data_IF_099758604674
#
_entry.id   IF_099758604674
#
_cell.length_a   1.000
_cell.length_b   1.000
_cell.length_c   1.000
_cell.angle_alpha   90.00
_cell.angle_beta   90.00
_cell.angle_gamma   90.00
#
_symmetry.space_group_name_H-M   'P 1'
#
loop_
_entity.id
_entity.type
_entity.pdbx_description
1 polymer ?
#
# COMPACT_ATOMS: atom_id res chain seq x y z
N UNK A 1 -0.56 -20.19 56.26
CA UNK A 1 -0.36 -19.59 54.80
C UNK A 1 1.15 -19.35 54.71
N UNK A 2 1.49 -19.94 53.49
CA UNK A 2 2.71 -19.88 53.28
C UNK A 2 3.15 -18.73 52.02
N UNK A 3 3.89 -17.74 52.11
CA UNK A 3 4.17 -16.36 52.10
C UNK A 3 5.34 -16.62 50.81
N UNK A 4 4.78 -16.90 49.38
CA UNK A 4 5.66 -17.36 47.93
C UNK A 4 5.90 -16.48 47.68
N UNK A 5 7.25 -15.37 48.28
CA UNK A 5 7.87 -14.26 47.13
C UNK A 5 7.95 -14.68 46.17
N UNK A 6 7.43 -14.28 44.92
CA UNK A 6 8.11 -14.84 43.91
C UNK A 6 8.98 -14.15 43.09
N UNK A 7 10.65 -14.85 43.04
CA UNK A 7 12.08 -14.35 42.64
C UNK A 7 11.45 -14.13 41.16
N UNK A 8 11.41 -12.43 40.56
CA UNK A 8 11.83 -11.51 39.98
C UNK A 8 12.64 -11.53 39.53
N UNK A 9 13.43 -12.81 38.69
CA UNK A 9 14.84 -12.58 37.77
C UNK A 9 14.90 -11.40 37.70
N UNK A 10 15.58 -10.43 37.53
CA UNK A 10 15.93 -9.59 36.63
C UNK A 10 16.84 -9.67 35.39
N UNK A 11 16.27 -10.10 34.46
CA UNK A 11 17.01 -9.84 33.20
C UNK A 11 18.04 -8.51 32.81
N UNK A 12 18.68 -8.15 33.54
CA UNK A 12 19.38 -7.61 33.88
C UNK A 12 20.87 -7.29 32.74
N UNK A 13 20.77 -6.26 31.48
CA UNK A 13 22.09 -5.56 31.29
C UNK A 13 22.96 -6.26 30.18
N UNK A 14 22.67 -7.35 29.84
CA UNK A 14 23.72 -8.17 29.01
C UNK A 14 22.93 -7.82 27.07
N UNK A 15 21.67 -7.05 27.21
CA UNK A 15 20.56 -7.82 26.12
C UNK A 15 21.08 -6.30 24.74
N UNK A 16 21.48 -5.49 25.23
CA UNK A 16 21.30 -4.02 24.28
C UNK A 16 22.79 -4.40 22.91
N UNK A 17 23.52 -5.08 23.23
CA UNK A 17 24.50 -5.09 22.55
C UNK A 17 24.20 -6.59 21.83
N UNK A 18 23.16 -7.27 21.99
CA UNK A 18 22.90 -8.55 21.11
C UNK A 18 21.60 -8.33 20.53
N UNK A 19 20.50 -7.03 21.16
CA UNK A 19 19.72 -6.63 20.29
C UNK A 19 20.31 -5.81 18.71
N UNK A 20 21.48 -5.28 19.28
CA UNK A 20 21.70 -4.44 18.16
C UNK A 20 22.90 -4.80 17.17
N UNK A 21 22.97 -6.33 17.53
CA UNK A 21 23.76 -7.05 16.61
C UNK A 21 22.90 -7.95 15.83
N UNK A 22 21.89 -8.59 16.51
CA UNK A 22 20.74 -9.24 15.59
C UNK A 22 20.03 -8.30 14.54
N UNK A 23 20.00 -7.02 14.53
CA UNK A 23 19.27 -5.83 13.78
C UNK A 23 20.04 -6.12 12.65
N UNK A 24 21.87 -5.81 13.02
CA UNK A 24 22.89 -5.55 11.98
C UNK A 24 22.95 -6.69 11.22
N UNK A 25 21.98 -8.03 12.04
CA UNK A 25 22.83 -9.45 10.78
C UNK A 25 21.56 -9.11 10.63
N UNK A 26 20.03 -9.04 10.83
CA UNK A 26 19.46 -8.83 9.63
C UNK A 26 18.93 -7.90 8.53
N UNK A 27 19.55 -7.01 8.48
CA UNK A 27 19.81 -5.87 7.95
C UNK A 27 20.72 -6.07 6.93
N UNK A 28 22.27 -7.15 7.25
CA UNK A 28 22.81 -7.31 6.08
C UNK A 28 22.68 -8.54 5.82
N UNK A 29 21.63 -9.24 6.27
CA UNK A 29 20.93 -10.44 4.96
C UNK A 29 20.36 -10.26 4.26
N UNK A 30 19.18 -8.84 4.74
CA UNK A 30 17.90 -7.96 3.46
C UNK A 30 19.41 -7.46 2.27
N UNK A 31 20.48 -6.71 2.83
CA UNK A 31 21.21 -6.32 1.81
C UNK A 31 22.11 -7.56 0.91
N UNK A 32 22.20 -8.77 1.46
CA UNK A 32 22.76 -9.64 0.34
C UNK A 32 21.77 -10.17 -0.18
N UNK A 33 20.42 -10.47 -0.12
CA UNK A 33 19.19 -11.12 -0.11
C UNK A 33 19.42 -9.67 -1.75
N UNK A 34 18.89 -8.63 -1.22
CA UNK A 34 18.46 -7.63 -2.82
C UNK A 34 19.83 -7.59 -3.61
N UNK A 35 20.95 -7.82 -3.31
CA UNK A 35 22.05 -7.12 -4.36
C UNK A 35 22.10 -8.47 -4.95
N UNK A 36 21.76 -9.70 -4.57
CA UNK A 36 21.42 -11.14 -5.59
C UNK A 36 20.27 -10.82 -6.64
N UNK A 37 19.61 -10.01 -6.44
CA UNK A 37 18.32 -9.46 -7.85
C UNK A 37 18.52 -8.22 -7.99
N UNK A 38 19.02 -6.89 -7.48
CA UNK A 38 19.47 -5.62 -7.76
C UNK A 38 19.91 -5.77 -9.40
N UNK A 39 19.78 -4.88 -10.36
CA UNK A 39 20.06 -4.49 -11.22
C UNK A 39 21.07 -2.97 -10.88
N UNK A 40 22.25 -3.33 -10.51
CA UNK A 40 23.41 -2.44 -9.95
C UNK A 40 23.65 -1.32 -11.66
N UNK A 41 23.15 -1.83 -12.51
CA UNK A 41 23.48 -0.42 -13.52
C UNK A 41 22.06 0.24 -13.92
N UNK A 42 21.20 -0.22 -13.46
CA UNK A 42 20.14 0.22 -13.20
C UNK A 42 19.75 1.44 -12.46
N UNK A 43 20.61 1.88 -12.21
CA UNK A 43 20.91 3.38 -11.00
C UNK A 43 21.19 4.73 -12.16
N UNK A 44 20.40 5.78 -12.12
CA UNK A 44 20.59 6.56 -12.86
C UNK A 44 21.92 7.37 -13.18
N UNK A 45 22.34 7.36 -12.09
CA UNK A 45 23.53 7.97 -11.64
C UNK A 45 24.98 6.94 -11.75
N UNK A 46 26.00 7.25 -12.52
CA UNK A 46 27.30 6.35 -12.90
C UNK A 46 27.76 6.15 -11.75
N UNK A 47 28.20 6.69 -10.83
CA UNK A 47 28.89 6.73 -9.15
C UNK A 47 27.81 6.13 -7.99
N UNK A 48 26.58 5.68 -8.47
CA UNK A 48 25.81 4.56 -8.02
C UNK A 48 25.96 3.11 -8.30
N UNK A 49 25.82 3.31 -9.12
CA UNK A 49 26.63 1.21 -9.95
C UNK A 49 27.45 0.85 -9.15
N UNK A 50 27.82 0.59 -8.03
CA UNK A 50 28.34 -0.15 -7.44
C UNK A 50 27.38 -0.76 -6.44
N UNK A 51 28.50 -1.97 -5.81
CA UNK A 51 27.68 -2.71 -4.39
C UNK A 51 27.63 -1.37 -3.29
N UNK A 52 28.99 -0.62 -3.46
CA UNK A 52 29.20 0.10 -2.04
C UNK A 52 28.30 2.00 -2.18
N UNK A 53 27.69 2.00 -3.67
CA UNK A 53 26.62 2.65 -3.84
C UNK A 53 25.14 2.89 -3.00
N UNK A 54 25.26 0.84 -3.65
CA UNK A 54 23.84 0.64 -2.86
C UNK A 54 23.52 0.56 -1.96
N UNK A 55 25.03 -0.01 -1.25
CA UNK A 55 25.10 -0.02 0.62
C UNK A 55 24.72 1.28 0.99
N UNK A 56 25.48 2.54 0.68
CA UNK A 56 24.77 3.68 1.36
C UNK A 56 24.15 4.65 0.68
N UNK A 57 23.23 4.32 -0.09
CA UNK A 57 21.92 5.08 -0.89
C UNK A 57 20.85 4.08 0.34
N UNK A 58 20.88 2.95 0.63
CA UNK A 58 20.16 2.00 1.28
C UNK A 58 20.05 2.88 2.90
N UNK A 59 21.60 2.66 3.49
CA UNK A 59 21.99 2.80 4.54
C UNK A 59 21.61 4.60 5.47
N UNK A 60 21.15 5.62 3.67
CA UNK A 60 20.64 7.17 3.69
C UNK A 60 19.04 6.79 3.89
N UNK A 61 18.19 5.79 2.90
CA UNK A 61 17.13 5.76 3.14
C UNK A 61 16.38 4.98 4.45
N UNK A 62 17.46 3.91 4.92
CA UNK A 62 16.98 3.44 6.81
C UNK A 62 17.02 4.45 7.78
N UNK A 63 18.29 5.84 7.21
CA UNK A 63 18.02 6.70 8.30
C UNK A 63 17.06 7.83 8.37
N UNK A 64 16.74 7.90 6.96
CA UNK A 64 15.83 8.59 7.06
C UNK A 64 14.44 8.50 7.37
N UNK A 65 14.26 7.11 6.99
CA UNK A 65 12.90 5.99 7.35
C UNK A 65 13.09 5.84 9.26
N UNK A 66 14.10 5.63 9.69
CA UNK A 66 14.13 5.88 10.72
C UNK A 66 13.41 7.21 11.62
N UNK A 67 14.27 8.63 11.03
CA UNK A 67 13.82 9.85 11.75
C UNK A 67 12.52 9.92 11.63
N UNK A 68 11.74 9.36 10.40
CA UNK A 68 10.50 9.72 9.79
C UNK A 68 9.85 9.56 11.45
N UNK A 69 10.48 7.89 12.13
CA UNK A 69 9.72 7.50 13.03
C UNK A 69 9.75 8.48 14.38
N UNK A 70 10.79 8.87 14.07
CA UNK A 70 10.89 9.01 15.43
C UNK A 70 10.47 11.01 15.47
N UNK A 71 10.26 11.57 14.33
CA UNK A 71 9.85 12.81 14.14
C UNK A 71 8.18 12.53 14.46
N UNK A 72 7.56 11.27 13.98
CA UNK A 72 6.43 11.53 14.26
C UNK A 72 5.47 10.92 15.38
N UNK A 73 6.93 10.16 16.03
CA UNK A 73 6.58 9.74 17.79
C UNK A 73 6.46 10.92 18.72
N UNK A 74 7.78 11.60 18.62
CA UNK A 74 8.43 13.05 19.85
C UNK A 74 7.36 13.96 19.77
N UNK A 75 5.89 14.10 18.63
CA UNK A 75 5.02 14.96 18.79
C UNK A 75 6.04 16.76 19.40
N UNK A 76 7.38 16.79 18.49
CA UNK A 76 7.93 17.63 19.19
C UNK A 76 7.17 19.28 19.45
N UNK A 77 6.89 19.79 20.42
CA UNK A 77 5.87 21.29 20.84
C UNK A 77 7.39 21.92 19.72
N UNK A 78 7.98 22.17 19.27
CA UNK A 78 8.89 22.76 18.59
C UNK A 78 8.58 24.14 17.84
N UNK A 79 7.38 23.21 17.28
CA UNK A 79 6.35 23.94 16.15
C UNK A 79 5.52 23.66 16.02
N UNK A 80 4.25 24.43 16.97
CA UNK A 80 3.04 24.18 16.96
C UNK A 80 1.85 24.50 15.65
N UNK A 81 2.79 24.83 14.50
CA UNK A 81 2.40 25.11 13.63
C UNK A 81 2.68 24.30 11.93
N UNK A 82 3.75 23.69 12.22
CA UNK A 82 4.46 22.65 11.31
C UNK A 82 4.81 21.15 12.13
N UNK A 83 3.85 20.33 12.32
CA UNK A 83 4.08 19.29 12.55
C UNK A 83 5.23 18.26 11.02
N UNK A 84 6.20 18.11 12.07
CA UNK A 84 7.15 16.96 11.27
C UNK A 84 7.05 15.69 10.78
N UNK A 85 5.81 15.85 10.53
CA UNK A 85 5.33 14.21 10.19
C UNK A 85 4.87 15.02 8.51
N UNK A 86 4.65 16.28 8.30
CA UNK A 86 4.58 16.69 6.71
C UNK A 86 6.13 16.87 6.22
N UNK A 87 7.49 16.89 6.97
CA UNK A 87 8.73 17.28 6.07
C UNK A 87 8.72 16.18 5.29
N UNK A 88 8.93 14.73 5.81
CA UNK A 88 8.97 13.74 4.72
C UNK A 88 8.39 13.23 3.61
N UNK A 89 7.05 13.81 3.60
CA UNK A 89 6.23 13.55 2.32
C UNK A 89 6.19 14.85 1.55
N UNK A 90 6.61 15.83 2.05
CA UNK A 90 6.81 17.24 1.47
C UNK A 90 8.22 17.27 0.83
N UNK A 91 9.15 16.63 1.37
CA UNK A 91 10.64 15.95 0.85
C UNK A 91 10.47 14.90 -0.11
N UNK A 92 10.19 13.95 0.33
CA UNK A 92 9.92 13.30 -1.61
C UNK A 92 9.29 13.81 -2.47
N UNK A 93 7.95 14.60 -2.10
CA UNK A 93 6.76 15.02 -2.99
C UNK A 93 8.31 16.60 -4.06
N UNK A 94 9.12 16.87 -3.00
CA UNK A 94 10.20 17.96 -3.60
C UNK A 94 11.34 17.05 -4.53
N UNK A 95 11.40 16.31 -3.80
CA UNK A 95 12.38 15.01 -4.90
C UNK A 95 12.10 15.09 -6.31
N UNK A 96 11.17 14.64 -6.18
CA UNK A 96 9.62 13.67 -7.41
C UNK A 96 9.55 15.13 -8.27
N UNK A 97 9.33 16.32 -7.68
CA UNK A 97 9.42 17.36 -8.85
C UNK A 97 10.45 17.86 -9.25
N UNK A 98 11.77 18.05 -8.44
CA UNK A 98 12.13 18.61 -9.19
C UNK A 98 13.16 17.32 -10.41
N UNK A 99 13.10 16.16 -10.13
CA UNK A 99 13.04 15.07 -11.00
C UNK A 99 12.68 15.02 -12.59
N UNK A 100 11.38 15.27 -12.27
CA UNK A 100 10.28 15.24 -13.44
C UNK A 100 10.55 16.76 -14.16
N UNK A 101 11.04 17.88 -13.37
CA UNK A 101 10.82 18.73 -14.07
C UNK A 101 12.43 19.34 -14.85
N UNK A 102 13.42 18.36 -13.98
CA UNK A 102 14.87 18.02 -14.75
C UNK A 102 14.38 17.47 -16.02
N UNK A 103 13.61 16.50 -16.14
CA UNK A 103 13.75 15.59 -17.23
C UNK A 103 14.63 14.35 -16.55
N UNK A 104 14.91 14.03 -15.11
CA UNK A 104 15.66 13.52 -14.73
C UNK A 104 14.65 12.02 -15.01
N UNK A 105 15.68 10.83 -14.64
CA UNK A 105 14.88 9.31 -14.71
C UNK A 105 16.04 8.55 -13.41
N UNK A 106 15.39 9.21 -11.90
CA UNK A 106 16.78 9.00 -10.91
C UNK A 106 15.74 7.59 -10.48
N UNK A 107 14.06 7.72 -10.28
CA UNK A 107 13.50 6.64 -9.95
C UNK A 107 12.59 5.54 -10.77
N UNK A 108 13.05 4.24 -10.09
CA UNK A 108 12.16 3.51 -11.26
C UNK A 108 10.72 3.78 -11.30
N UNK A 109 10.38 3.53 -12.31
CA UNK A 109 8.59 3.21 -12.35
C UNK A 109 8.40 1.15 -12.64
N UNK A 110 7.15 1.09 -12.57
CA UNK A 110 6.95 -0.65 -13.26
C UNK A 110 5.42 0.00 -13.80
N UNK A 111 4.77 -1.09 -14.26
CA UNK A 111 3.50 -1.13 -15.15
C UNK A 111 3.35 -1.13 -16.46
N UNK A 112 2.63 -0.60 -17.35
CA UNK A 112 2.59 -0.30 -18.80
C UNK A 112 3.12 0.93 -19.21
N UNK A 113 3.66 1.76 -18.52
CA UNK A 113 4.38 2.76 -18.96
C UNK A 113 4.47 3.85 -19.58
N UNK A 114 3.13 4.62 -19.08
CA UNK A 114 2.89 5.74 -19.22
C UNK A 114 1.63 5.84 -19.90
N UNK A 115 0.60 5.03 -19.79
CA UNK A 115 -0.59 4.94 -20.42
C UNK A 115 -1.72 5.44 -19.95
N UNK A 116 -1.84 6.46 -18.63
CA UNK A 116 -2.14 7.18 -18.44
C UNK A 116 -1.75 8.54 -18.71
N UNK A 117 -0.31 8.83 -19.12
CA UNK A 117 -0.08 10.18 -19.77
C UNK A 117 -0.99 10.15 -21.54
N UNK A 118 -0.88 9.29 -21.74
CA UNK A 118 -1.48 8.84 -22.93
C UNK A 118 -3.05 8.82 -23.03
N UNK A 119 -3.41 8.37 -22.04
CA UNK A 119 -5.06 9.08 -21.97
C UNK A 119 -5.24 9.94 -21.77
N UNK A 120 -4.65 10.92 -20.88
CA UNK A 120 -4.41 12.25 -20.52
C UNK A 120 -4.27 13.02 -21.93
N UNK A 121 -3.47 13.03 -22.81
CA UNK A 121 -2.79 13.57 -23.85
C UNK A 121 -3.72 13.34 -25.09
N UNK A 122 -4.53 12.00 -24.77
CA UNK A 122 -5.20 12.19 -26.12
C UNK A 122 -7.07 12.27 -25.97
N UNK A 123 -7.05 12.97 -24.77
CA UNK A 123 -7.97 12.79 -23.95
C UNK A 123 -9.45 11.88 -24.05
N UNK A 124 -9.16 10.65 -23.83
CA UNK A 124 -10.20 9.27 -24.32
C UNK A 124 -9.77 9.20 -22.44
N UNK A 125 -11.03 8.97 -21.82
CA UNK A 125 -11.15 8.40 -20.55
C UNK A 125 -10.83 6.87 -20.78
N UNK A 126 -10.20 5.84 -19.48
CA UNK A 126 -9.60 4.89 -19.76
C UNK A 126 -10.97 4.08 -18.59
N UNK A 127 -11.45 2.74 -18.82
CA UNK A 127 -12.71 2.10 -18.61
C UNK A 127 -12.53 1.85 -17.38
N UNK A 128 -11.30 0.97 -17.04
CA UNK A 128 -10.81 0.56 -16.04
C UNK A 128 -10.82 1.49 -14.71
N UNK A 129 -10.44 2.89 -15.15
CA UNK A 129 -10.07 4.06 -14.35
C UNK A 129 -11.24 5.04 -14.73
N UNK A 130 -12.59 5.14 -14.90
CA UNK A 130 -13.48 6.22 -15.65
C UNK A 130 -13.26 7.47 -14.92
N UNK A 131 -13.96 7.73 -14.07
CA UNK A 131 -13.69 8.79 -13.19
C UNK A 131 -12.56 9.76 -12.48
N UNK A 132 -11.40 8.60 -11.99
CA UNK A 132 -10.52 9.23 -12.27
C UNK A 132 -9.93 9.93 -13.56
N UNK A 133 -9.50 8.88 -14.67
CA UNK A 133 -9.14 9.56 -15.77
C UNK A 133 -9.73 11.06 -16.42
N UNK A 134 -11.33 10.70 -16.68
CA UNK A 134 -12.04 12.03 -16.61
C UNK A 134 -11.72 13.10 -15.96
N UNK A 135 -11.39 12.79 -14.27
CA UNK A 135 -11.45 14.03 -13.49
C UNK A 135 -9.48 14.57 -13.64
N UNK A 136 -8.60 13.59 -13.96
CA UNK A 136 -7.82 14.09 -14.50
C UNK A 136 -7.12 14.73 -15.52
N UNK A 137 -8.24 14.87 -16.96
CA UNK A 137 -8.28 15.23 -17.88
C UNK A 137 -8.45 16.38 -17.59
N UNK A 138 -9.84 16.50 -17.27
CA UNK A 138 -10.39 17.84 -16.85
C UNK A 138 -9.42 18.56 -16.13
N UNK A 139 -8.99 18.20 -15.20
CA UNK A 139 -7.95 19.12 -14.37
C UNK A 139 -6.52 19.42 -15.06
N UNK A 140 -5.81 18.32 -15.90
CA UNK A 140 -4.79 18.67 -16.85
C UNK A 140 -5.45 19.87 -17.79
N UNK A 141 -6.56 19.45 -18.70
CA UNK A 141 -6.75 20.64 -19.40
C UNK A 141 -6.90 22.47 -19.20
N UNK A 142 -7.70 22.32 -17.14
CA UNK A 142 -7.69 23.84 -16.83
C UNK A 142 -6.44 24.01 -16.36
N UNK A 143 -5.41 23.05 -16.20
CA UNK A 143 -4.20 23.63 -15.89
C UNK A 143 -3.27 24.19 -16.70
N UNK A 144 -3.32 23.62 -17.77
CA UNK A 144 -2.53 23.84 -19.35
C UNK A 144 -3.32 25.21 -19.99
N UNK A 145 -4.57 25.05 -19.71
CA UNK A 145 -5.16 26.68 -20.38
C UNK A 145 -5.37 28.04 -19.50
N UNK A 146 -5.20 27.83 -18.22
CA UNK A 146 -5.09 29.22 -17.44
C UNK A 146 -3.86 29.19 -16.08
N UNK A 147 -3.11 27.80 -15.88
CA UNK A 147 -1.90 28.32 -15.34
C UNK A 147 -0.53 27.86 -15.38
N UNK A 148 -0.44 26.89 -16.70
CA UNK A 148 1.12 26.46 -16.96
C UNK A 148 1.27 25.66 -18.17
N UNK A 149 1.81 25.97 -19.06
CA UNK A 149 2.14 24.61 -20.22
C UNK A 149 2.68 24.00 -19.68
N UNK A 150 2.65 22.42 -19.53
CA UNK A 150 3.34 20.95 -18.87
C UNK A 150 2.75 19.86 -19.89
N UNK A 151 3.12 19.57 -20.26
CA UNK A 151 3.53 17.75 -20.78
C UNK A 151 2.73 16.55 -19.74
N UNK A 152 1.81 15.81 -19.99
CA UNK A 152 1.03 14.63 -19.93
C UNK A 152 1.94 14.00 -19.16
N UNK A 153 3.46 13.73 -19.52
CA UNK A 153 4.44 13.01 -18.86
C UNK A 153 4.82 13.39 -18.16
N UNK A 154 4.75 14.99 -17.58
CA UNK A 154 5.11 15.63 -16.12
C UNK A 154 4.50 16.13 -15.31
N UNK A 155 3.13 16.22 -15.83
CA UNK A 155 1.84 16.27 -15.38
C UNK A 155 1.89 15.38 -13.93
N UNK A 156 1.91 13.68 -15.22
CA UNK A 156 1.52 12.83 -14.22
C UNK A 156 2.44 12.37 -13.09
N UNK A 157 3.66 12.17 -12.97
CA UNK A 157 4.09 12.23 -11.79
C UNK A 157 4.26 13.22 -10.58
N UNK A 158 4.37 14.51 -11.31
CA UNK A 158 3.94 15.72 -10.02
C UNK A 158 2.59 15.56 -9.54
N UNK A 159 1.65 15.02 -10.08
CA UNK A 159 0.39 15.07 -9.68
C UNK A 159 0.30 13.95 -8.73
N UNK A 160 0.75 13.09 -8.90
CA UNK A 160 0.75 11.23 -8.49
C UNK A 160 1.51 11.75 -6.87
N UNK A 161 2.89 12.46 -7.03
CA UNK A 161 3.33 13.04 -6.00
C UNK A 161 2.97 13.74 -4.88
N UNK A 162 2.41 14.88 -5.67
CA UNK A 162 1.39 15.60 -4.58
C UNK A 162 0.49 15.09 -4.16
N UNK A 163 -0.72 13.85 -4.85
CA UNK A 163 -1.76 13.02 -3.80
C UNK A 163 -1.25 12.45 -3.46
N UNK A 164 -0.07 11.70 -3.31
CA UNK A 164 0.45 10.95 -1.97
C UNK A 164 0.99 11.86 -1.00
N UNK A 165 1.40 12.62 -1.57
CA UNK A 165 2.37 13.84 -0.14
C UNK A 165 0.79 14.26 0.29
N UNK A 166 -0.62 14.49 -0.46
CA UNK A 166 -1.60 14.78 0.71
C UNK A 166 -2.33 13.98 1.44
N UNK A 167 -2.59 12.60 0.47
CA UNK A 167 -2.47 11.33 1.26
C UNK A 167 -2.26 11.04 2.61
N UNK A 168 -0.72 11.32 2.21
CA UNK A 168 -0.03 10.88 3.81
C UNK A 168 -0.09 11.51 4.79
N UNK A 169 -0.37 13.03 4.66
CA UNK A 169 -0.47 13.83 5.54
C UNK A 169 -1.76 13.72 6.16
N UNK A 170 -3.09 13.56 5.27
CA UNK A 170 -4.18 13.54 5.86
C UNK A 170 -4.48 12.31 6.61
N UNK A 171 -3.44 10.86 5.96
CA UNK A 171 -3.64 9.77 7.34
C UNK A 171 -3.15 9.82 8.24
N UNK A 172 -1.72 10.53 8.12
CA UNK A 172 -1.19 10.49 9.66
C UNK A 172 -1.91 11.61 10.50
N UNK A 173 -2.68 12.41 10.25
CA UNK A 173 -3.24 13.11 11.22
C UNK A 173 -4.85 13.02 11.75
N UNK A 174 -5.47 12.32 11.17
CA UNK A 174 -6.17 11.41 11.29
C UNK A 174 -6.19 10.00 12.36
N UNK A 175 -5.19 9.11 11.81
CA UNK A 175 -5.12 7.67 12.47
C UNK A 175 -4.12 7.79 13.74
N UNK A 176 -3.13 9.18 13.13
CA UNK A 176 -2.14 9.30 14.70
C UNK A 176 -0.48 8.71 14.34
N UNK A 177 -0.07 8.26 14.85
CA UNK A 177 1.18 7.38 14.77
C UNK A 177 1.25 5.98 15.03
N UNK A 178 -0.04 5.21 14.52
CA UNK A 178 0.03 3.68 15.32
C UNK A 178 0.68 2.83 14.56
N UNK A 179 1.07 1.85 14.90
CA UNK A 179 2.17 1.03 13.88
C UNK A 179 1.12 0.64 12.55
N UNK A 180 -0.04 0.59 12.78
CA UNK A 180 -0.56 0.36 11.45
C UNK A 180 -1.04 1.60 10.60
N UNK A 181 -0.59 2.51 11.09
CA UNK A 181 -0.69 3.95 9.86
C UNK A 181 1.18 3.60 9.40
N UNK A 182 2.12 3.82 10.32
CA UNK A 182 3.55 3.69 9.60
C UNK A 182 3.83 2.88 8.86
N UNK A 183 3.58 1.61 9.07
CA UNK A 183 4.10 0.00 8.04
C UNK A 183 3.46 0.97 6.81
N UNK A 184 1.88 0.73 6.55
CA UNK A 184 2.01 1.37 5.12
C UNK A 184 2.72 2.07 4.23
N UNK A 185 2.74 3.44 5.45
CA UNK A 185 3.07 4.67 4.34
C UNK A 185 4.16 4.78 4.39
N UNK A 186 5.10 3.81 4.78
CA UNK A 186 6.47 3.20 4.83
C UNK A 186 7.03 1.91 4.35
N UNK A 187 5.93 1.38 3.45
CA UNK A 187 6.21 0.10 2.65
C UNK A 187 6.84 0.79 1.37
N UNK A 188 7.70 -0.06 1.19
CA UNK A 188 8.59 0.40 -0.26
C UNK A 188 7.58 0.72 -1.76
N UNK A 189 6.62 0.10 -1.72
CA UNK A 189 5.56 0.59 -2.49
C UNK A 189 4.90 1.89 -2.13
N UNK A 190 3.89 2.37 -1.27
CA UNK A 190 3.86 3.50 -0.78
C UNK A 190 5.00 4.71 -1.26
N UNK A 191 6.37 4.28 -0.58
CA UNK A 191 7.54 5.22 -0.99
C UNK A 191 7.98 5.39 -2.75
N UNK A 192 7.50 4.00 -3.67
CA UNK A 192 7.87 4.19 -4.91
C UNK A 192 6.42 5.53 -5.62
N UNK A 193 5.17 5.38 -4.89
CA UNK A 193 4.17 6.33 -5.61
C UNK A 193 4.49 7.46 -4.95
N UNK A 194 5.12 7.82 -3.87
CA UNK A 194 5.48 9.16 -3.59
C UNK A 194 6.81 9.75 -4.07
N UNK A 195 7.30 9.31 -4.74
CA UNK A 195 8.31 9.89 -6.09
C UNK A 195 8.02 10.09 -7.16
N UNK A 196 6.91 9.87 -7.71
CA UNK A 196 6.54 10.63 -8.99
C UNK A 196 6.30 9.11 -9.33
N UNK A 197 5.45 8.22 -9.40
CA UNK A 197 5.34 7.23 -10.31
C UNK A 197 4.36 7.32 -11.37
N UNK A 198 4.35 7.06 -12.56
CA UNK A 198 3.86 7.67 -14.05
C UNK A 198 2.55 6.61 -14.23
N UNK A 199 2.03 5.62 -12.58
CA UNK A 199 0.88 4.87 -13.42
C UNK A 199 -0.38 5.81 -12.71
N UNK A 200 -1.64 5.08 -12.70
CA UNK A 200 -2.77 5.42 -11.72
C UNK A 200 -2.87 5.05 -10.23
N UNK A 201 -2.35 3.26 -10.19
CA UNK A 201 -2.42 3.47 -8.47
C UNK A 201 -1.61 4.76 -7.67
N UNK A 202 -0.89 5.48 -7.89
CA UNK A 202 -0.90 6.95 -6.78
C UNK A 202 -2.33 7.33 -6.36
N UNK A 203 -2.59 7.77 -7.65
CA UNK A 203 -4.39 8.69 -7.41
C UNK A 203 -5.09 7.87 -6.63
N UNK A 204 -4.95 6.67 -6.50
CA UNK A 204 -6.38 5.74 -5.39
C UNK A 204 -5.65 5.05 -4.37
N UNK A 205 -4.11 4.84 -4.04
CA UNK A 205 -4.28 4.50 -2.95
C UNK A 205 -3.98 5.04 -1.60
N UNK A 206 -4.75 6.45 -1.90
CA UNK A 206 -4.45 6.97 -0.37
C UNK A 206 -5.87 7.00 -0.28
N UNK A 207 -6.75 7.10 -0.72
CA UNK A 207 -8.47 6.73 -0.80
C UNK A 207 -8.07 4.94 -0.04
N UNK A 208 -7.71 4.34 -0.90
CA UNK A 208 -7.93 2.66 -0.46
C UNK A 208 -7.62 2.62 1.01
N UNK A 209 -6.22 3.08 1.60
CA UNK A 209 -5.62 3.06 2.67
C UNK A 209 -6.53 3.76 3.26
N UNK A 210 -6.99 4.75 3.52
CA UNK A 210 -7.99 5.43 4.29
C UNK A 210 -9.34 4.67 4.59
N UNK A 211 -10.23 3.95 3.39
CA UNK A 211 -11.04 3.10 3.89
C UNK A 211 -10.88 2.01 4.19
N UNK A 212 -9.62 0.89 3.97
CA UNK A 212 -9.05 0.16 4.43
C UNK A 212 -8.39 0.19 5.92
N UNK A 213 -8.34 1.23 6.85
CA UNK A 213 -8.32 2.15 8.19
C UNK A 213 -9.20 2.05 8.46
N UNK A 214 -9.80 2.41 7.93
CA UNK A 214 -11.63 2.57 8.33
C UNK A 214 -12.37 1.48 9.02
N UNK A 215 -12.26 -0.07 7.69
CA UNK A 215 -12.57 -1.77 7.92
C UNK A 215 -11.79 -1.41 9.09
N UNK A 216 -10.56 -1.57 9.59
CA UNK A 216 -10.18 -1.82 10.39
C UNK A 216 -10.45 -1.10 11.82
N UNK A 217 -10.98 0.00 11.69
CA UNK A 217 -11.32 0.56 12.58
C UNK A 217 -12.68 0.46 13.55
N UNK A 218 -12.59 0.96 14.78
CA UNK A 218 -13.56 0.78 15.76
C UNK A 218 -14.41 1.86 15.43
N UNK A 219 -14.24 3.09 14.88
CA UNK A 219 -14.76 3.86 14.53
C UNK A 219 -16.28 3.68 14.06
N UNK A 220 -17.34 4.81 15.00
CA UNK A 220 -18.62 4.87 14.48
C UNK A 220 -18.74 6.10 14.13
N UNK A 221 -18.45 6.13 12.60
CA UNK A 221 -19.00 6.10 11.54
C UNK A 221 -20.44 5.86 10.90
N UNK A 222 -21.70 6.82 11.49
CA UNK A 222 -22.86 6.97 11.38
C UNK A 222 -22.69 6.56 9.48
N UNK A 223 -24.27 5.30 9.58
CA UNK A 223 -24.10 5.59 7.92
C UNK A 223 -25.00 6.43 7.80
N UNK A 224 -24.32 7.13 6.27
CA UNK A 224 -25.08 8.23 5.67
C UNK A 224 -25.18 8.27 4.33
N UNK A 225 -26.17 8.79 3.53
CA UNK A 225 -26.10 8.49 2.13
C UNK A 225 -24.72 8.92 1.45
N UNK A 226 -24.10 10.41 1.86
CA UNK A 226 -22.91 10.32 1.11
C UNK A 226 -21.88 9.21 1.37
N UNK A 227 -21.64 8.18 2.29
CA UNK A 227 -21.03 7.00 2.44
C UNK A 227 -21.75 6.22 1.46
N UNK A 228 -22.51 5.79 1.38
CA UNK A 228 -23.00 4.78 0.29
C UNK A 228 -22.80 5.81 -1.64
N UNK A 229 -22.94 6.62 -1.49
CA UNK A 229 -22.44 7.50 -2.78
C UNK A 229 -20.69 7.20 -3.22
N UNK A 230 -20.14 7.56 -2.16
CA UNK A 230 -18.47 7.25 -2.30
C UNK A 230 -18.52 5.73 -2.64
N UNK A 231 -19.24 4.66 -1.81
CA UNK A 231 -19.19 3.32 -2.00
C UNK A 231 -19.40 3.09 -3.41
N UNK A 232 -20.71 3.53 -3.82
CA UNK A 232 -21.09 3.79 -5.04
C UNK A 232 -19.86 4.25 -6.38
N UNK A 233 -19.23 5.16 -6.08
CA UNK A 233 -18.13 5.46 -6.83
C UNK A 233 -16.56 4.96 -7.22
N UNK A 234 -16.65 4.32 -5.94
CA UNK A 234 -15.59 3.30 -5.91
C UNK A 234 -15.33 2.58 -7.03
N UNK A 235 -16.17 1.92 -8.01
CA UNK A 235 -15.61 1.02 -8.66
C UNK A 235 -15.09 1.87 -10.29
N UNK A 236 -15.96 3.10 -10.16
CA UNK A 236 -15.82 4.11 -11.21
C UNK A 236 -14.42 4.95 -11.04
N UNK A 237 -14.06 4.75 -10.01
CA UNK A 237 -12.97 5.39 -9.45
C UNK A 237 -11.83 4.39 -10.19
N UNK A 238 -11.76 3.42 -9.85
CA UNK A 238 -10.60 2.09 -10.30
C UNK A 238 -11.77 0.57 -9.62
N UNK A 239 -11.81 0.07 -11.32
CA UNK A 239 -12.65 -1.30 -11.23
C UNK A 239 -11.78 -2.07 -10.27
N UNK A 240 -10.82 -1.99 -9.83
CA UNK A 240 -10.16 -2.89 -8.85
C UNK A 240 -10.97 -3.26 -7.36
N UNK A 241 -11.68 -1.40 -7.18
CA UNK A 241 -12.00 -0.84 -6.32
C UNK A 241 -13.58 -2.22 -5.76
N UNK A 242 -14.11 -2.92 -6.67
CA UNK A 242 -15.58 -3.43 -6.72
C UNK A 242 -15.69 -4.20 -5.39
N UNK A 243 -14.55 -4.96 -4.87
CA UNK A 243 -14.64 -5.56 -3.37
C UNK A 243 -14.35 -4.72 -2.39
N UNK A 244 -13.71 -3.81 -2.34
CA UNK A 244 -13.55 -2.65 -1.51
C UNK A 244 -15.09 -2.43 -1.54
N UNK A 245 -15.91 -2.16 -2.56
CA UNK A 245 -17.58 -1.31 -1.97
C UNK A 245 -17.64 -2.43 -1.29
N UNK A 246 -17.80 -3.47 -1.87
CA UNK A 246 -18.45 -4.63 -0.79
C UNK A 246 -18.41 -4.54 1.03
N UNK A 247 -17.22 -3.98 0.99
CA UNK A 247 -16.43 -4.00 2.36
C UNK A 247 -16.93 -2.94 2.97
N UNK A 248 -16.72 -2.01 2.34
CA UNK A 248 -17.44 -0.55 2.44
C UNK A 248 -19.15 -0.86 3.10
N UNK A 249 -19.53 -1.29 2.07
CA UNK A 249 -21.27 -1.86 2.15
C UNK A 249 -21.30 -2.53 3.45
N UNK A 250 -20.51 -3.78 3.91
CA UNK A 250 -20.82 -4.72 4.89
C UNK A 250 -20.90 -3.50 6.00
N UNK A 251 -19.52 -2.79 6.25
CA UNK A 251 -19.55 -2.10 7.15
C UNK A 251 -20.58 -1.20 7.68
N UNK A 252 -21.22 -0.31 6.71
CA UNK A 252 -22.14 0.58 6.70
C UNK A 252 -23.78 -0.34 6.70
N UNK A 253 -23.83 -1.48 6.44
CA UNK A 253 -24.84 -2.22 6.59
C UNK A 253 -24.86 -2.65 8.40
N UNK A 254 -23.98 -3.17 8.65
CA UNK A 254 -23.89 -3.58 10.22
C UNK A 254 -24.28 -2.02 11.51
N UNK A 255 -24.00 -1.02 10.62
CA UNK A 255 -24.23 -0.08 11.05
C UNK A 255 -26.22 0.64 10.98
N UNK A 256 -26.15 0.38 10.02
CA UNK A 256 -27.61 0.29 9.30
C UNK A 256 -28.70 -0.40 10.42
N UNK A 257 -29.44 0.82 10.90
CA UNK A 257 -30.75 0.09 11.91
C UNK A 257 -31.92 -0.83 11.08
N UNK A 258 -32.62 -0.43 10.56
CA UNK A 258 -33.56 -1.03 9.25
C UNK A 258 -32.96 -1.61 7.87
N UNK A 259 -33.64 -3.10 7.88
CA UNK A 259 -33.69 -3.22 5.91
C UNK A 259 -33.40 -2.85 4.95
N UNK A 260 -35.09 -1.86 4.92
CA UNK A 260 -35.06 -0.51 4.01
C UNK A 260 -34.08 0.53 4.04
N UNK A 261 -33.62 0.93 5.07
CA UNK A 261 -32.22 1.82 5.38
C UNK A 261 -31.22 1.33 4.39
N UNK A 262 -30.71 -0.05 4.54
CA UNK A 262 -29.94 -0.66 3.68
C UNK A 262 -29.97 -1.27 2.36
N UNK A 263 -31.24 -1.36 1.71
CA UNK A 263 -31.73 -1.42 0.56
C UNK A 263 -31.69 -0.03 -0.47
N UNK A 264 -32.01 1.39 0.47
CA UNK A 264 -31.85 2.52 0.22
C UNK A 264 -30.53 2.87 -0.03
N UNK A 265 -29.64 2.60 0.91
CA UNK A 265 -28.59 2.75 0.40
C UNK A 265 -27.52 1.92 -0.67
N UNK A 266 -27.91 1.42 -1.05
CA UNK A 266 -27.68 0.36 -1.90
C UNK A 266 -27.77 0.97 -3.60
N UNK A 267 -29.23 1.11 -3.54
CA UNK A 267 -30.19 1.77 -4.60
C UNK A 267 -29.35 3.23 -5.16
N UNK A 268 -28.90 3.89 -3.56
CA UNK A 268 -28.22 5.03 -3.78
C UNK A 268 -26.28 5.25 -4.24
N UNK A 269 -26.03 4.21 -4.12
CA UNK A 269 -24.55 3.78 -4.59
C UNK A 269 -24.76 3.42 -6.06
N UNK A 270 -25.66 2.25 -6.09
CA UNK A 270 -26.04 1.23 -7.61
C UNK A 270 -26.23 3.04 -8.56
N UNK A 271 -26.83 4.02 -8.20
CA UNK A 271 -27.21 5.07 -9.50
C UNK A 271 -25.94 6.05 -9.16
N UNK A 272 -25.51 6.03 -7.68
CA UNK A 272 -24.42 6.95 -7.84
C UNK A 272 -23.18 6.75 -9.11
N UNK A 273 -22.93 5.39 -9.38
CA UNK A 273 -22.17 4.57 -10.11
C UNK A 273 -22.88 4.60 -11.13
N UNK A 274 -24.25 4.93 -12.23
CA UNK A 274 -24.59 4.77 -12.84
C UNK A 274 -24.45 6.03 -13.29
N UNK A 275 -24.20 7.43 -12.68
CA UNK A 275 -24.39 8.97 -12.98
C UNK A 275 -22.84 8.77 -13.11
N UNK A 276 -21.70 8.20 -12.34
CA UNK A 276 -20.45 8.10 -12.74
C UNK A 276 -20.30 8.09 -14.58
N UNK A 277 -20.85 7.03 -14.51
CA UNK A 277 -20.58 6.43 -15.84
C UNK A 277 -21.15 7.82 -17.19
N UNK A 278 -22.26 7.82 -16.76
CA UNK A 278 -22.86 8.80 -17.92
C UNK A 278 -22.25 10.41 -17.79
N UNK A 279 -21.72 10.40 -16.74
CA UNK A 279 -20.58 11.89 -16.75
C UNK A 279 -18.91 11.39 -16.87
N UNK A 280 -18.55 10.30 -16.91
CA UNK A 280 -17.13 9.52 -17.64
C UNK A 280 -17.42 9.38 -19.29
N UNK A 281 -18.28 8.80 -19.10
CA UNK A 281 -18.44 7.91 -20.60
C UNK A 281 -19.58 9.09 -21.11
N UNK A 282 -18.90 9.31 -22.51
CA UNK A 282 -19.84 10.29 -23.31
C UNK A 282 -21.06 9.35 -24.52
N UNK A 283 -20.43 8.09 -24.51
CA UNK A 283 -21.28 6.91 -25.34
C UNK A 283 -21.84 6.31 -24.41
N UNK A 284 -22.14 6.71 -23.70
CA UNK A 284 -23.46 5.80 -22.51
C UNK A 284 -23.08 4.18 -22.02
N UNK A 285 -23.80 4.47 -20.81
CA UNK A 285 -23.73 3.16 -20.12
C UNK A 285 -23.33 1.58 -21.23
N UNK A 286 -24.02 1.11 -21.58
CA UNK A 286 -24.02 -0.02 -23.00
C UNK A 286 -22.36 -0.08 -23.31
N UNK A 287 -22.20 0.94 -23.80
CA UNK A 287 -20.76 0.75 -24.97
C UNK A 287 -19.20 0.61 -23.61
N UNK A 288 -19.50 1.47 -22.74
CA UNK A 288 -18.91 1.65 -21.62
C UNK A 288 -18.60 -0.02 -20.42
N UNK A 289 -19.71 -0.84 -20.83
CA UNK A 289 -19.51 -1.90 -19.95
C UNK A 289 -18.65 -3.41 -21.30
N UNK A 290 -19.22 -2.86 -22.64
CA UNK A 290 -18.37 -3.89 -23.39
C UNK A 290 -17.05 -3.65 -23.84
N UNK A 291 -16.43 -2.04 -23.21
CA UNK A 291 -15.22 -1.92 -23.93
C UNK A 291 -14.36 -2.19 -22.55
N UNK A 292 -14.91 -2.15 -20.72
CA UNK A 292 -14.78 -2.54 -19.57
C UNK A 292 -14.33 -3.79 -19.69
N UNK A 293 -14.72 -5.15 -20.16
CA UNK A 293 -14.62 -6.43 -20.53
C UNK A 293 -13.38 -6.15 -21.30
N UNK A 294 -13.39 -5.80 -22.32
CA UNK A 294 -12.35 -5.99 -23.21
C UNK A 294 -10.57 -5.58 -22.33
N UNK A 295 -11.12 -4.25 -22.05
CA UNK A 295 -9.90 -3.70 -21.41
C UNK A 295 -9.29 -4.25 -19.78
N UNK A 296 -10.40 -4.97 -19.37
CA UNK A 296 -9.89 -5.59 -18.09
C UNK A 296 -8.61 -7.23 -18.67
N UNK A 297 -8.18 -7.10 -20.10
CA UNK A 297 -7.48 -8.33 -20.69
C UNK A 297 -7.35 -9.74 -19.97
N UNK A 298 -8.91 -10.13 -19.56
CA UNK A 298 -9.05 -11.66 -19.41
C UNK A 298 -8.51 -12.35 -20.21
N UNK A 299 -8.55 -14.33 -19.42
CA UNK A 299 -7.86 -15.03 -19.93
C UNK A 299 -6.49 -15.12 -20.38
N UNK A 300 -6.19 -15.96 -21.32
CA UNK A 300 -4.80 -15.82 -21.36
C UNK A 300 -4.67 -15.15 -22.80
N UNK A 301 -5.23 -14.23 -23.35
CA UNK A 301 -4.80 -13.43 -24.51
C UNK A 301 -4.13 -12.31 -24.34
N UNK A 302 -3.12 -12.24 -24.97
CA UNK A 302 -2.30 -10.69 -25.85
C UNK A 302 -1.24 -10.33 -24.78
N UNK A 303 -0.78 -11.69 -23.67
CA UNK A 303 0.42 -11.16 -22.81
C UNK A 303 1.31 -12.45 -22.87
N UNK A 304 2.61 -12.50 -23.22
CA UNK A 304 3.40 -14.15 -23.03
C UNK A 304 4.59 -13.65 -22.34
N UNK A 305 4.42 -12.97 -21.03
CA UNK A 305 5.06 -12.26 -19.97
C UNK A 305 4.88 -13.31 -18.76
N UNK A 306 3.91 -13.35 -18.44
CA UNK A 306 3.51 -14.83 -17.06
C UNK A 306 3.80 -15.68 -17.99
N UNK A 307 3.99 -16.40 -16.29
CA UNK A 307 4.03 -18.09 -16.46
C UNK A 307 2.16 -18.92 -16.26
N UNK A 308 1.97 -19.60 -16.57
CA UNK A 308 0.84 -20.59 -15.69
C UNK A 308 -0.58 -19.98 -16.75
N UNK A 309 -1.86 -20.72 -16.47
CA UNK A 309 -2.70 -20.73 -16.80
C UNK A 309 -4.23 -19.72 -16.34
N UNK A 310 -4.89 -19.10 -17.09
CA UNK A 310 -6.18 -18.87 -16.53
C UNK A 310 -6.82 -19.76 -15.91
N UNK A 311 -7.60 -19.50 -15.09
CA UNK A 311 -8.94 -20.58 -14.60
C UNK A 311 -10.13 -21.00 -15.72
N UNK A 312 -10.00 -19.38 -16.48
CA UNK A 312 -10.60 -19.19 -17.69
C UNK A 312 -10.69 -17.65 -18.51
N UNK A 313 -11.07 -18.08 -19.63
CA UNK A 313 -10.98 -17.02 -20.81
C UNK A 313 -11.86 -15.40 -20.57
N UNK A 314 -12.51 -15.84 -19.37
CA UNK A 314 -12.97 -14.61 -18.89
C UNK A 314 -12.54 -14.30 -17.47
N UNK A 315 -11.47 -14.87 -17.15
CA UNK A 315 -11.06 -14.48 -15.68
C UNK A 315 -9.75 -14.02 -15.71
N UNK A 316 -9.44 -12.97 -14.58
CA UNK A 316 -8.31 -12.24 -14.35
C UNK A 316 -7.61 -13.26 -13.27
N UNK A 317 -7.71 -14.45 -13.02
CA UNK A 317 -7.30 -15.15 -11.69
C UNK A 317 -6.80 -16.80 -12.24
N UNK A 318 -5.29 -17.18 -11.75
CA UNK A 318 -5.07 -18.18 -12.27
C UNK A 318 -5.92 -19.19 -12.28
N UNK A 319 -5.86 -20.72 -12.78
CA UNK A 319 -5.85 -22.11 -12.57
C UNK A 319 -5.58 -22.42 -11.26
N UNK A 320 -6.11 -23.14 -10.48
CA UNK A 320 -5.74 -24.07 -9.51
C UNK A 320 -4.40 -24.30 -9.69
N UNK A 321 -4.13 -25.23 -10.53
CA UNK A 321 -2.71 -25.47 -10.68
C UNK A 321 -1.53 -24.57 -11.09
N UNK A 322 -2.18 -23.33 -11.80
CA UNK A 322 -1.06 -22.19 -11.65
C UNK A 322 -0.84 -22.09 -10.46
N UNK A 323 -1.99 -21.29 -9.53
CA UNK A 323 -1.79 -20.43 -8.11
C UNK A 323 -1.17 -21.38 -7.07
N UNK A 324 -1.03 -22.77 -7.48
CA UNK A 324 0.03 -23.54 -6.54
C UNK A 324 0.95 -24.31 -7.33
N UNK A 325 1.73 -23.20 -7.96
CA UNK A 325 2.75 -23.93 -8.83
C UNK A 325 4.14 -23.34 -8.15
N UNK A 326 5.12 -24.03 -8.14
CA UNK A 326 6.53 -23.30 -7.58
C UNK A 326 7.13 -21.97 -8.27
N UNK A 327 6.58 -21.80 -9.04
CA UNK A 327 7.01 -20.76 -9.86
C UNK A 327 6.67 -19.36 -9.63
N UNK A 328 4.62 -19.59 -9.32
CA UNK A 328 4.08 -18.48 -8.69
C UNK A 328 4.29 -18.85 -7.04
N UNK A 329 4.48 -19.44 -6.60
CA UNK A 329 4.87 -18.88 -4.78
C UNK A 329 6.08 -18.04 -4.58
N UNK A 330 6.96 -18.58 -5.66
CA UNK A 330 8.47 -18.01 -5.68
C UNK A 330 8.03 -16.42 -6.24
N UNK A 331 6.98 -15.94 -6.86
CA UNK A 331 6.79 -14.41 -7.36
C UNK A 331 5.88 -13.84 -6.26
N UNK A 332 4.93 -14.77 -5.54
CA UNK A 332 4.73 -14.10 -4.45
C UNK A 332 5.01 -13.82 -3.35
N UNK A 333 6.64 -14.48 -3.14
CA UNK A 333 7.67 -14.42 -1.97
C UNK A 333 8.16 -13.03 -2.57
N UNK A 334 8.61 -13.01 -3.97
CA UNK A 334 9.62 -11.67 -4.63
C UNK A 334 8.74 -10.36 -4.70
N UNK A 335 6.74 -10.50 -4.93
CA UNK A 335 6.14 -9.18 -4.54
C UNK A 335 5.59 -8.76 -3.45
N UNK A 336 5.87 -9.70 -2.51
CA UNK A 336 4.97 -9.05 -0.64
C UNK A 336 6.38 -8.85 -0.24
N UNK A 337 7.77 -9.29 -0.34
CA UNK A 337 9.32 -8.56 0.08
C UNK A 337 9.39 -7.53 -0.83
N UNK A 338 8.89 -7.38 -1.82
CA UNK A 338 9.48 -6.08 -2.66
C UNK A 338 8.54 -5.21 -2.48
N UNK A 339 7.82 -5.27 -2.76
CA UNK A 339 6.60 -4.13 -2.26
C UNK A 339 5.74 -3.86 -0.79
N UNK A 340 5.73 -5.06 -0.11
CA UNK A 340 5.37 -4.62 1.04
C UNK A 340 6.35 -4.86 2.30
N UNK A 341 7.59 -4.94 1.52
CA UNK A 341 9.08 -4.43 2.89
C UNK A 341 8.77 -5.35 4.41
N UNK A 342 9.46 -4.73 4.90
CA UNK A 342 9.60 -5.61 6.48
C UNK A 342 8.15 -5.73 7.01
N UNK A 343 6.99 -5.47 5.98
CA UNK A 343 5.95 -5.65 7.32
C UNK A 343 5.26 -6.85 7.02
N UNK A 344 5.74 -7.44 5.74
CA UNK A 344 5.59 -9.16 5.19
C UNK A 344 6.15 -9.71 6.22
N UNK A 345 7.34 -9.35 5.85
CA UNK A 345 8.58 -10.70 6.69
C UNK A 345 8.07 -10.84 7.96
N UNK A 346 7.50 -9.32 8.76
CA UNK A 346 7.09 -9.21 10.30
C UNK A 346 6.39 -10.43 10.40
N UNK A 347 5.26 -10.40 9.79
CA UNK A 347 3.95 -10.84 9.02
C UNK A 347 4.06 -12.11 9.76
N UNK A 348 4.63 -12.82 8.55
CA UNK A 348 5.53 -14.22 8.81
C UNK A 348 6.03 -14.88 10.30
N UNK A 349 6.70 -14.07 10.27
CA UNK A 349 7.52 -14.26 11.83
C UNK A 349 6.54 -13.91 13.12
N UNK A 350 5.57 -13.17 13.30
CA UNK A 350 4.57 -12.94 14.30
C UNK A 350 3.97 -14.48 14.41
N UNK A 351 3.10 -14.43 12.95
CA UNK A 351 2.20 -15.57 12.77
C UNK A 351 3.38 -16.91 13.31
N UNK A 352 4.25 -17.10 12.89
CA UNK A 352 5.14 -18.41 12.79
C UNK A 352 5.28 -18.70 14.42
N UNK A 353 5.95 -17.69 14.51
CA UNK A 353 6.09 -17.54 16.44
C UNK A 353 5.09 -17.62 17.28
N UNK A 354 3.62 -17.18 16.67
CA UNK A 354 2.71 -17.44 17.57
C UNK A 354 1.95 -18.98 17.31
N UNK A 355 2.29 -19.55 16.05
CA UNK A 355 2.14 -21.50 16.24
C UNK A 355 3.02 -22.05 17.09
N UNK A 356 4.63 -21.66 17.19
CA UNK A 356 5.49 -22.25 17.85
C UNK A 356 5.01 -22.20 19.05
N UNK A 357 5.28 -21.22 19.75
CA UNK A 357 4.96 -20.44 21.01
C UNK A 357 3.27 -21.23 21.80
N UNK A 358 2.71 -22.13 21.61
CA UNK A 358 1.45 -22.44 21.65
C UNK A 358 1.48 -22.70 22.67
N UNK A 359 0.01 -21.50 23.00
CA UNK A 359 -0.69 -21.34 24.55
C UNK A 359 0.16 -19.60 24.61
N UNK A 360 0.07 -18.68 24.16
CA UNK A 360 -0.21 -17.51 24.66
C UNK A 360 -1.58 -17.76 25.06
N UNK A 361 -2.05 -18.26 26.22
CA UNK A 361 -3.57 -18.00 26.87
C UNK A 361 -4.08 -16.75 27.11
N UNK A 362 -4.01 -15.92 25.50
CA UNK A 362 -5.21 -15.12 25.63
C UNK A 362 -6.42 -15.01 26.04
N UNK A 363 -7.15 -14.93 26.99
CA UNK A 363 -8.37 -14.20 27.18
C UNK A 363 -9.02 -13.99 26.70
N UNK A 364 -9.01 -14.76 25.44
CA UNK A 364 -9.99 -14.56 23.97
C UNK A 364 -11.42 -14.07 25.04
N UNK A 365 -11.77 -13.04 25.56
CA UNK A 365 -13.18 -12.76 26.03
C UNK A 365 -14.18 -12.99 24.73
N UNK A 366 -15.20 -13.92 24.71
CA UNK A 366 -16.35 -14.11 23.62
C UNK A 366 -16.36 -13.49 22.96
N UNK A 367 -16.52 -11.65 23.38
CA UNK A 367 -16.49 -10.31 22.66
C UNK A 367 -15.25 -10.20 21.18
N UNK A 368 -13.98 -10.79 22.36
CA UNK A 368 -12.92 -10.62 20.96
C UNK A 368 -12.54 -11.99 20.00
N UNK A 369 -13.61 -13.23 20.28
CA UNK A 369 -13.29 -14.30 19.62
C UNK A 369 -14.52 -13.91 18.26
N UNK A 370 -16.16 -13.16 18.17
CA UNK A 370 -16.67 -12.67 17.55
C UNK A 370 -15.95 -11.35 16.58
N UNK A 371 -15.24 -10.72 17.24
CA UNK A 371 -14.08 -9.57 16.62
C UNK A 371 -13.22 -10.47 15.61
N UNK A 372 -12.87 -11.91 16.28
CA UNK A 372 -11.85 -12.65 14.69
C UNK A 372 -12.02 -13.31 14.17
N UNK A 373 -13.51 -13.29 13.82
CA UNK A 373 -14.63 -13.57 12.56
C UNK A 373 -15.07 -12.44 12.05
N UNK A 374 -14.83 -11.26 12.05
CA UNK A 374 -15.55 -9.97 11.78
C UNK A 374 -14.55 -9.45 10.50
N UNK A 375 -15.24 -8.40 10.11
CA UNK A 375 -15.28 -7.98 8.51
C UNK A 375 -14.01 -7.42 7.89
N UNK A 376 -12.58 -6.99 9.11
CA UNK A 376 -11.27 -7.10 8.78
C UNK A 376 -11.06 -8.23 8.34
N UNK A 377 -11.15 -9.69 9.16
CA UNK A 377 -10.20 -10.65 8.88
C UNK A 377 -10.97 -11.17 7.61
N UNK A 378 -11.93 -11.29 7.25
CA UNK A 378 -12.51 -11.59 6.28
C UNK A 378 -11.96 -10.74 5.03
N UNK A 379 -11.46 -9.13 5.26
CA UNK A 379 -10.86 -7.91 4.18
C UNK A 379 -9.30 -8.52 4.18
N UNK A 380 -8.84 -8.87 4.93
CA UNK A 380 -7.68 -9.63 4.88
C UNK A 380 -7.46 -10.83 4.68
N UNK A 381 -8.63 -12.13 4.65
CA UNK A 381 -8.19 -12.93 3.91
C UNK A 381 -8.66 -12.61 2.25
N UNK A 382 -9.69 -12.12 1.93
CA UNK A 382 -9.81 -11.39 0.44
C UNK A 382 -8.69 -11.14 0.01
N UNK A 383 -8.15 -9.94 0.63
CA UNK A 383 -6.94 -8.95 0.09
C UNK A 383 -5.26 -10.43 0.05
N UNK A 384 -5.21 -11.15 0.87
CA UNK A 384 -4.36 -12.84 0.34
C UNK A 384 -4.61 -13.32 -1.23
N UNK A 385 -6.28 -13.75 -0.74
CA UNK A 385 -6.73 -14.50 -2.16
C UNK A 385 -6.33 -14.11 -3.47
N UNK A 386 -6.59 -12.40 -3.11
CA UNK A 386 -6.48 -11.78 -4.49
C UNK A 386 -5.35 -12.12 -4.56
N UNK A 387 -3.97 -11.49 -3.68
CA UNK A 387 -2.67 -11.88 -4.28
C UNK A 387 -2.03 -13.12 -4.73
N UNK A 388 -2.72 -13.91 -3.78
CA UNK A 388 -2.61 -15.44 -4.29
C UNK A 388 -3.33 -16.18 -6.08
N UNK A 389 -4.71 -15.75 -6.20
CA UNK A 389 -5.28 -16.25 -7.50
C UNK A 389 -4.78 -14.91 -8.76
N UNK A 390 -4.65 -13.64 -8.20
CA UNK A 390 -4.57 -12.75 -9.37
C UNK A 390 -3.08 -13.19 -10.47
N UNK A 391 -3.27 -12.94 -11.51
CA UNK A 391 -2.26 -12.97 -12.48
C UNK A 391 -1.82 -11.88 -12.55
N UNK A 392 0.00 -11.52 -13.08
CA UNK A 392 0.67 -10.29 -12.94
C UNK A 392 0.69 -10.49 -14.56
N UNK A 393 0.15 -9.98 -15.30
CA UNK A 393 -0.23 -10.27 -16.48
C UNK A 393 1.51 -9.81 -17.40
N UNK A 394 1.94 -8.48 -17.04
CA UNK A 394 3.16 -7.98 -17.13
C UNK A 394 4.35 -8.88 -16.34
N UNK A 395 4.32 -10.01 -15.80
CA UNK A 395 4.92 -10.59 -14.84
C UNK A 395 5.20 -9.76 -13.74
N UNK A 396 5.96 -10.89 -12.60
CA UNK A 396 5.62 -10.11 -11.10
C UNK A 396 6.51 -8.79 -11.22
N UNK A 397 8.19 -8.86 -11.80
CA UNK A 397 8.47 -7.30 -11.58
C UNK A 397 7.78 -5.88 -11.99
N UNK A 398 7.64 -6.24 -13.01
CA UNK A 398 6.67 -5.03 -14.28
C UNK A 398 5.20 -5.06 -13.46
N UNK A 399 4.61 -5.82 -13.29
CA UNK A 399 3.32 -5.41 -11.94
C UNK A 399 3.60 -5.92 -10.82
N UNK A 400 4.14 -5.20 -10.47
CA UNK A 400 4.65 -5.35 -8.77
C UNK A 400 3.64 -4.59 -7.99
N UNK A 401 3.56 -3.59 -8.10
CA UNK A 401 2.04 -2.16 -8.09
C UNK A 401 0.81 -3.04 -7.91
N UNK A 402 0.79 -3.40 -9.04
CA UNK A 402 -0.91 -4.33 -9.39
C UNK A 402 -1.11 -5.06 -7.98
N UNK A 403 -0.02 -5.80 -7.06
CA UNK A 403 -0.67 -6.09 -5.71
C UNK A 403 -0.35 -4.75 -4.33
N UNK A 404 0.01 -3.48 -4.41
CA UNK A 404 -0.44 -2.88 -4.23
C UNK A 404 -1.28 -2.51 -2.36
N UNK A 405 -2.63 -3.49 -3.09
CA UNK A 405 -3.83 -3.30 -1.93
C UNK A 405 -3.45 -4.53 -0.86
N UNK A 406 -3.14 -5.39 -1.47
CA UNK A 406 -3.25 -6.55 -0.44
C UNK A 406 -1.28 -6.31 0.14
N UNK A 407 -0.70 -5.57 -0.25
CA UNK A 407 0.53 -5.40 0.30
C UNK A 407 0.21 -4.30 1.30
N UNK A 408 -0.24 -3.30 1.08
CA UNK A 408 -0.78 -2.19 1.93
C UNK A 408 -1.60 -2.75 3.20
N UNK A 409 -2.59 -3.62 3.19
CA UNK A 409 -3.97 -4.16 3.93
C UNK A 409 -2.81 -5.54 4.80
N UNK A 410 -1.46 -5.84 4.52
CA UNK A 410 -1.21 -7.19 5.04
C UNK A 410 -0.31 -6.12 6.21
N UNK A 411 0.42 -4.57 5.21
CA UNK A 411 0.82 -3.98 6.36
C UNK A 411 0.61 -3.48 7.64
N UNK A 412 -1.62 -2.89 7.36
CA UNK A 412 -1.93 -2.88 8.19
C UNK A 412 -1.96 -3.58 8.97
N UNK A 413 -2.46 -4.61 9.07
CA UNK A 413 -2.68 -5.88 10.12
C UNK A 413 -1.32 -6.90 10.99
N UNK A 414 0.04 -6.00 10.40
CA UNK A 414 1.01 -6.43 10.84
C UNK A 414 1.36 -5.63 11.84
N UNK A 415 1.25 -4.23 11.38
CA UNK A 415 0.98 -2.84 12.07
C UNK A 415 -0.09 -3.14 13.66
N UNK A 416 -1.10 -3.96 13.55
CA UNK A 416 -2.25 -4.20 14.51
C UNK A 416 -1.43 -4.84 15.67
N UNK A 417 -1.08 -6.07 14.79
CA UNK A 417 -0.37 -7.30 15.62
C UNK A 417 1.09 -6.84 16.22
N UNK A 418 1.79 -5.53 16.26
CA UNK A 418 2.63 -4.83 16.85
C UNK A 418 2.05 -4.33 17.91
N UNK A 419 0.92 -3.21 17.97
CA UNK A 419 0.63 -2.25 18.91
C UNK A 419 -0.35 -3.53 19.96
N UNK A 420 -0.76 -4.45 20.01
CA UNK A 420 -1.40 -5.66 20.60
C UNK A 420 -0.16 -5.80 21.73
N UNK A 421 0.82 -6.21 20.77
CA UNK A 421 2.13 -6.65 21.21
C UNK A 421 2.91 -5.78 22.46
N UNK A 422 2.57 -4.68 21.96
CA UNK A 422 3.01 -3.00 22.96
C UNK A 422 2.20 -3.00 23.86
N UNK A 423 0.51 -2.93 23.52
CA UNK A 423 -0.25 -3.56 24.80
C UNK A 423 -0.18 -4.21 26.07
N UNK A 424 0.26 -5.32 25.78
CA UNK A 424 -0.02 -6.30 26.40
C UNK A 424 1.50 -6.54 26.88
N UNK A 425 1.87 -6.15 26.83
CA UNK A 425 3.43 -5.50 27.48
C UNK A 425 4.05 -3.76 27.76
N UNK A 426 2.79 -3.83 27.92
CA UNK A 426 2.77 -2.08 28.51
C UNK A 426 4.28 -1.01 28.36
N UNK A 427 4.44 -1.48 27.27
CA UNK A 427 5.88 -1.10 26.35
C UNK A 427 5.09 1.03 26.49
N UNK A 428 6.25 1.69 26.53
CA UNK A 428 6.65 2.91 27.03
C UNK A 428 6.58 3.04 25.73
N UNK A 429 5.91 4.77 25.45
CA UNK A 429 5.67 5.31 23.98
C UNK A 429 7.44 5.27 23.62
N UNK A 430 8.34 6.06 23.72
CA UNK A 430 9.66 6.08 23.51
C UNK A 430 10.70 4.60 23.10
N UNK A 431 9.91 3.64 23.47
CA UNK A 431 10.39 2.51 23.35
C UNK A 431 9.47 1.72 21.97
N UNK A 432 8.56 2.30 22.07
CA UNK A 432 7.67 1.76 20.74
C UNK A 432 8.20 2.66 19.64
N UNK A 433 8.81 4.13 19.79
CA UNK A 433 9.05 5.02 18.85
C UNK A 433 10.42 4.24 18.25
N UNK A 434 11.66 3.60 19.30
CA UNK A 434 12.57 3.40 18.96
C UNK A 434 12.58 1.89 17.88
N UNK A 435 11.63 1.25 18.65
CA UNK A 435 11.50 -0.26 18.14
C UNK A 435 10.74 -0.05 16.77
N UNK A 436 9.74 0.45 16.29
CA UNK A 436 9.20 0.45 15.04
C UNK A 436 10.33 1.88 13.98
N UNK A 437 11.31 2.69 14.36
CA UNK A 437 11.89 3.36 14.16
C UNK A 437 12.71 1.79 13.22
N UNK A 438 13.64 1.42 14.52
CA UNK A 438 14.25 0.29 13.36
C UNK A 438 13.65 -0.75 12.83
N UNK A 439 12.47 -1.12 12.90
CA UNK A 439 12.00 -2.10 12.38
C UNK A 439 11.93 -1.29 10.40
N UNK A 440 11.03 -0.24 11.30
CA UNK A 440 10.90 0.73 9.59
C UNK A 440 12.60 0.84 8.39
N UNK A 441 12.98 1.19 9.65
CA UNK A 441 14.72 0.76 8.87
C UNK A 441 14.97 0.04 7.72
N UNK A 442 14.79 -0.99 8.55
CA UNK A 442 14.89 -2.03 7.36
C UNK A 442 14.40 -1.70 5.79
N UNK A 443 13.44 -1.17 5.59
CA UNK A 443 12.88 -1.30 4.11
C UNK A 443 14.29 -0.28 3.35
N UNK A 444 15.22 0.10 3.97
CA UNK A 444 16.04 0.87 3.20
C UNK A 444 16.90 -0.24 2.18
N UNK A 445 17.22 -1.05 2.32
CA UNK A 445 18.05 -1.76 1.22
C UNK A 445 16.47 -2.31 0.08
N UNK A 446 15.12 -2.35 0.48
CA UNK A 446 14.22 -3.01 0.04
C UNK A 446 13.69 -1.95 -1.03
N UNK A 447 13.76 -0.54 -0.28
CA UNK A 447 13.21 0.55 -1.33
C UNK A 447 14.52 1.22 -2.09
N UNK A 448 15.74 0.47 -1.65
CA UNK A 448 16.81 1.07 -2.94
C UNK A 448 16.50 0.17 -4.04
N UNK A 449 16.24 -0.78 -3.89
CA UNK A 449 16.08 -1.92 -4.82
C UNK A 449 15.12 -1.80 -5.60
N UNK A 450 13.99 -1.66 -5.06
CA UNK A 450 12.56 -0.75 -6.12
C UNK A 450 12.64 0.27 -6.37
N UNK A 451 13.36 1.44 -5.73
CA UNK A 451 12.95 2.77 -6.21
C UNK A 451 13.92 3.20 -7.25
N UNK A 452 15.07 2.64 -7.10
CA UNK A 452 16.49 3.29 -7.53
C UNK A 452 17.03 2.06 -8.70
N UNK A 453 17.77 1.54 -7.88
CA UNK A 453 18.46 0.55 -8.78
C UNK A 453 17.13 -0.54 -9.89
N UNK A 454 16.05 -1.14 -9.72
CA UNK A 454 15.41 -1.87 -9.88
C UNK A 454 15.76 -3.56 -10.07
N UNK A 455 14.93 -4.56 -11.26
CA UNK A 455 15.49 -5.70 -10.87
C UNK A 455 16.05 -6.25 -11.99
N UNK A 456 17.15 -7.32 -11.93
CA UNK A 456 17.86 -7.55 -13.48
C UNK A 456 16.44 -8.20 -13.94
N UNK A 457 16.79 -8.16 -15.33
CA UNK A 457 15.81 -8.56 -16.37
C UNK A 457 15.85 -10.30 -16.08
#
# INVERSE_FOLDING_TARGET
MANVKSMAVPLRLNSKIGIAAAVLFVYVSICAVCLSVVDLNGASFTSLRSGSGYISISLLISVVLYGYVQLFWKRTKWVEGLSFSLVIPCGLFVFAFIQTYKGGWWFKSYGDGGALSTAINESKPFTRWLLGTTAMIDFYGLLNHFVISISSQKFVPIASATIMCASTVAIARHYGSKAFVVFPLTSPIWLAFSLGYDEYYPFVAGLFLLLALWIFSDEDIEASNFLFVVAGLLPALYVGFVPLTLFVWMKLFSKATSFRSRLFGMSVSVLAYFIAIEIGWPVGHSNYLALLTDDMNLGDFGSHNYQGTSMSDKSPFYSLSSAFSSFHIRDLVFVGVFAGGIATIALIFLVGMNLRLGSVKAKYTPNGLKRMVSLPFVFVAWNLLYMFFMIPKLGPKADIDLFFSSNLVIAIWAGILLERIFELRKTGERAKAIMLGVVVSLNGPIAATLIIYGFKS
#
